data_IF_862592024744
#
_entry.id   IF_862592024744
#
_cell.length_a   1.000
_cell.length_b   1.000
_cell.length_c   1.000
_cell.angle_alpha   90.00
_cell.angle_beta   90.00
_cell.angle_gamma   90.00
#
_symmetry.space_group_name_H-M   'P 1'
#
loop_
_entity.id
_entity.type
_entity.pdbx_description
1 polymer ?
#
# COMPACT_ATOMS: atom_id res chain seq x y z
N UNK A 1 -16.30 -0.79 1.15
CA UNK A 1 -14.18 -0.57 1.71
C UNK A 1 -13.41 -0.95 0.07
N UNK A 2 -12.50 -0.09 0.72
CA UNK A 2 -11.48 0.35 -0.94
C UNK A 2 -10.23 0.73 -0.59
N UNK A 3 -9.40 -0.44 -1.28
CA UNK A 3 -7.92 -0.62 -1.24
C UNK A 3 -7.34 0.30 -2.42
N UNK A 4 -6.89 1.38 -1.62
CA UNK A 4 -5.71 2.53 -2.47
C UNK A 4 -4.51 1.65 -2.19
N UNK A 5 -3.68 0.74 -3.21
CA UNK A 5 -2.45 0.13 -2.68
C UNK A 5 -1.82 1.21 -4.29
N UNK A 6 -0.02 1.91 -2.92
CA UNK A 6 0.10 3.07 -3.45
C UNK A 6 2.11 2.11 -3.66
N UNK A 7 2.36 2.65 -4.97
CA UNK A 7 3.83 2.03 -5.54
C UNK A 7 3.59 2.03 -6.68
N UNK A 8 5.38 1.38 -6.80
CA UNK A 8 5.26 1.16 -8.94
C UNK A 8 6.36 -0.60 -8.42
N UNK A 9 6.06 -0.38 -9.62
CA UNK A 9 7.11 -1.73 -9.97
C UNK A 9 8.14 -1.94 -10.79
N UNK A 10 8.38 -0.49 -10.98
CA UNK A 10 9.71 0.05 -11.27
C UNK A 10 11.14 -0.20 -10.30
N UNK A 11 10.36 -0.07 -8.73
CA UNK A 11 11.46 -0.25 -7.53
C UNK A 11 11.36 -0.88 -6.72
N UNK A 12 12.05 -1.67 -6.42
CA UNK A 12 11.53 -3.02 -5.72
C UNK A 12 10.79 -2.70 -4.75
N UNK A 13 11.69 -1.56 -4.02
CA UNK A 13 10.87 -1.54 -2.44
C UNK A 13 9.52 -0.96 -2.52
N UNK A 14 9.11 -0.45 -3.61
CA UNK A 14 8.18 0.36 -4.08
C UNK A 14 6.90 -0.68 -4.51
N UNK A 15 7.25 -1.59 -4.65
CA UNK A 15 6.38 -2.59 -5.32
C UNK A 15 5.27 -3.24 -4.36
N UNK A 16 5.16 -3.01 -3.10
CA UNK A 16 5.04 -3.18 -2.06
C UNK A 16 3.23 -3.33 -2.12
N UNK A 17 2.82 -1.76 -2.23
CA UNK A 17 1.22 -1.60 -2.48
C UNK A 17 1.03 -2.18 -3.96
N UNK A 18 1.70 -2.44 -5.10
CA UNK A 18 0.79 -3.11 -6.22
C UNK A 18 1.34 -4.75 -6.03
N UNK A 19 2.16 -5.02 -5.29
CA UNK A 19 1.68 -6.62 -4.87
C UNK A 19 0.81 -7.04 -4.24
N UNK A 20 0.54 -6.25 -3.24
CA UNK A 20 -1.08 -6.54 -2.42
C UNK A 20 -2.20 -6.10 -3.03
N UNK A 21 -2.78 -5.14 -4.12
CA UNK A 21 -3.36 -4.59 -5.02
C UNK A 21 -3.51 -5.80 -5.93
N UNK A 22 -2.38 -6.39 -5.88
CA UNK A 22 -2.43 -7.43 -7.34
C UNK A 22 -2.71 -9.22 -7.26
N UNK A 23 -2.85 -9.05 -5.42
CA UNK A 23 -2.95 -10.57 -4.62
C UNK A 23 -4.67 -10.08 -4.45
N UNK A 24 -5.15 -9.33 -3.69
CA UNK A 24 -5.91 -8.73 -3.38
C UNK A 24 -7.33 -8.94 -4.83
N UNK A 25 -7.02 -8.16 -5.66
CA UNK A 25 -7.84 -8.09 -7.22
C UNK A 25 -7.75 -9.61 -7.63
N UNK A 26 -7.53 -10.49 -7.14
CA UNK A 26 -7.25 -12.12 -7.35
C UNK A 26 -8.29 -12.94 -6.43
N UNK A 27 -8.13 -12.44 -5.65
CA UNK A 27 -9.06 -12.65 -4.37
C UNK A 27 -10.81 -12.86 -4.70
N UNK A 28 -11.42 -14.05 -4.82
CA UNK A 28 -12.64 -14.09 -5.20
C UNK A 28 -14.10 -13.37 -4.34
N UNK A 29 -13.34 -12.54 -3.63
CA UNK A 29 -14.37 -12.00 -2.27
C UNK A 29 -14.68 -11.00 -2.99
N UNK A 30 -16.04 -10.32 -3.24
CA UNK A 30 -16.67 -9.30 -3.73
C UNK A 30 -17.12 -8.69 -3.11
N UNK A 31 -16.66 -7.85 -1.53
CA UNK A 31 -17.05 -6.41 -0.98
C UNK A 31 -16.02 -5.61 -0.74
N UNK A 32 -15.13 -5.60 -1.55
CA UNK A 32 -13.67 -4.72 -1.51
C UNK A 32 -13.66 -4.07 -3.03
N UNK A 33 -13.25 -2.89 -3.13
CA UNK A 33 -12.68 -2.52 -4.46
C UNK A 33 -10.81 -2.68 -4.09
N UNK A 34 -10.67 -2.55 -5.38
CA UNK A 34 -8.73 -1.98 -5.52
C UNK A 34 -8.30 -1.65 -6.04
N UNK A 35 -7.81 -0.28 -5.96
CA UNK A 35 -6.95 0.37 -6.66
C UNK A 35 -5.55 0.12 -6.63
N UNK A 36 -4.58 0.40 -7.51
CA UNK A 36 -2.89 0.08 -7.45
C UNK A 36 -2.45 -1.47 -7.74
N UNK A 37 -2.46 -2.16 -8.98
CA UNK A 37 -1.83 -3.20 -8.91
C UNK A 37 -0.76 -3.50 -9.70
N UNK A 38 0.02 -4.38 -9.95
CA UNK A 38 1.05 -4.33 -10.67
C UNK A 38 1.10 -3.79 -12.32
N UNK A 39 -0.22 -3.73 -12.76
CA UNK A 39 -0.45 -3.95 -14.10
C UNK A 39 -0.99 -2.41 -14.23
N UNK A 40 -1.43 -1.91 -13.14
CA UNK A 40 -2.17 -0.49 -13.39
C UNK A 40 -1.99 -0.30 -11.44
N UNK A 41 -0.52 0.21 -11.87
CA UNK A 41 -0.06 1.10 -10.34
C UNK A 41 -0.58 2.15 -10.18
N UNK A 42 -1.27 2.69 -9.03
CA UNK A 42 -1.22 4.02 -8.17
C UNK A 42 0.37 4.60 -7.78
N UNK A 43 0.66 5.37 -8.21
CA UNK A 43 2.12 6.24 -7.83
C UNK A 43 2.25 7.63 -7.65
N UNK A 44 3.28 8.22 -7.10
CA UNK A 44 3.31 9.68 -7.31
C UNK A 44 3.32 10.56 -8.41
N UNK A 45 2.75 9.92 -9.30
CA UNK A 45 2.54 11.21 -10.79
C UNK A 45 1.22 11.20 -11.00
N UNK A 46 0.34 9.99 -10.75
CA UNK A 46 -1.19 9.85 -10.88
C UNK A 46 -1.65 9.88 -9.63
N UNK A 47 -1.45 9.77 -7.97
CA UNK A 47 -2.02 8.97 -6.86
C UNK A 47 -3.28 10.62 -6.74
N UNK A 48 -2.70 11.61 -6.78
CA UNK A 48 -3.43 12.68 -6.89
C UNK A 48 -5.14 12.65 -7.80
N UNK A 49 -5.04 12.52 -8.84
CA UNK A 49 -6.25 11.97 -9.97
C UNK A 49 -6.73 11.37 -9.41
N UNK A 50 -5.84 10.24 -8.67
CA UNK A 50 -6.95 9.07 -8.96
C UNK A 50 -7.75 8.82 -7.55
N UNK A 51 -6.76 9.21 -6.52
CA UNK A 51 -7.67 9.70 -4.88
C UNK A 51 -8.78 10.38 -5.26
N UNK A 52 -8.62 11.49 -5.87
CA UNK A 52 -10.39 12.61 -6.25
C UNK A 52 -11.20 11.52 -7.15
N UNK A 53 -10.77 11.01 -8.20
CA UNK A 53 -11.52 10.16 -8.63
C UNK A 53 -12.31 9.31 -7.59
N UNK A 54 -11.69 8.48 -6.83
CA UNK A 54 -11.68 7.71 -5.98
C UNK A 54 -12.75 7.94 -4.76
N UNK A 55 -12.66 8.82 -4.74
CA UNK A 55 -13.61 9.66 -3.54
C UNK A 55 -14.60 10.25 -4.32
N UNK A 56 -14.88 10.68 -5.24
CA UNK A 56 -15.92 10.73 -6.17
C UNK A 56 -16.96 9.74 -6.71
N UNK A 57 -16.22 8.68 -6.82
CA UNK A 57 -16.82 7.24 -7.34
C UNK A 57 -17.52 6.24 -6.09
N UNK A 58 -17.19 6.73 -4.64
CA UNK A 58 -17.45 6.01 -3.47
C UNK A 58 -17.26 7.06 -2.60
N UNK A 59 -18.19 7.48 -2.13
CA UNK A 59 -18.41 9.11 -1.44
C UNK A 59 -18.10 8.69 0.23
N UNK A 60 -19.43 7.36 0.44
CA UNK A 60 -19.19 6.73 1.85
C UNK A 60 -17.76 5.54 1.65
N UNK A 61 -17.31 5.14 1.12
CA UNK A 61 -16.94 4.18 1.33
C UNK A 61 -15.31 4.59 2.25
N UNK A 62 -14.84 3.42 3.15
CA UNK A 62 -13.82 3.48 4.03
C UNK A 62 -12.64 3.21 3.30
N UNK A 63 -11.36 4.26 3.06
CA UNK A 63 -10.23 3.93 1.96
C UNK A 63 -9.30 3.94 3.34
N UNK A 64 -8.60 2.23 2.62
CA UNK A 64 -7.67 1.88 3.33
C UNK A 64 -6.16 2.17 2.37
N UNK A 65 -5.16 3.03 3.08
CA UNK A 65 -4.15 3.19 2.16
C UNK A 65 -3.06 2.04 2.19
N UNK A 66 -2.30 1.75 1.34
CA UNK A 66 -1.31 0.40 1.37
C UNK A 66 -0.30 0.86 0.62
N UNK A 67 1.03 1.17 1.60
CA UNK A 67 2.23 1.56 0.90
C UNK A 67 3.32 0.86 1.58
N UNK A 68 4.50 1.07 0.97
CA UNK A 68 5.79 0.77 1.44
C UNK A 68 6.48 1.75 2.75
N UNK A 69 6.89 1.41 3.47
CA UNK A 69 7.71 2.69 3.94
C UNK A 69 9.41 1.97 4.49
N UNK A 70 10.26 2.47 5.23
CA UNK A 70 11.81 2.90 5.62
C UNK A 70 11.33 2.83 7.17
N UNK A 71 12.04 2.65 7.69
CA UNK A 71 12.17 2.63 9.11
C UNK A 71 13.33 1.88 9.78
N UNK A 72 13.63 2.00 11.04
CA UNK A 72 14.67 1.26 11.75
C UNK A 72 14.97 -0.03 11.64
N UNK A 73 16.17 -0.87 11.60
CA UNK A 73 16.61 -2.03 11.77
C UNK A 73 15.99 -3.15 12.44
N UNK A 74 15.40 -3.05 13.73
CA UNK A 74 14.80 -3.56 14.56
C UNK A 74 13.31 -4.03 13.70
N UNK A 75 12.45 -2.91 12.93
CA UNK A 75 11.17 -2.96 12.51
C UNK A 75 11.11 -3.59 11.00
N UNK A 76 12.64 -3.93 10.97
CA UNK A 76 12.55 -4.77 9.07
C UNK A 76 11.60 -5.63 9.25
N UNK A 77 10.48 -5.44 8.07
CA UNK A 77 9.79 -6.97 8.24
C UNK A 77 8.32 -6.50 8.83
N UNK A 78 8.30 -5.68 9.45
CA UNK A 78 7.12 -5.57 10.23
C UNK A 78 6.00 -4.77 9.60
N UNK A 79 4.94 -5.07 9.84
CA UNK A 79 3.44 -4.18 9.55
C UNK A 79 2.91 -2.91 10.48
N UNK A 80 2.65 -2.57 9.51
CA UNK A 80 1.59 -1.17 10.65
C UNK A 80 0.47 -0.97 10.26
N UNK A 81 -0.57 -0.68 11.13
CA UNK A 81 -1.61 -0.32 10.98
C UNK A 81 -2.13 0.92 11.92
N UNK A 82 -2.66 1.70 11.27
CA UNK A 82 -2.84 3.33 11.87
C UNK A 82 -4.35 4.02 11.30
N UNK A 83 -5.04 4.43 12.45
CA UNK A 83 -6.14 5.44 11.93
C UNK A 83 -5.56 6.93 11.29
N UNK A 84 -6.08 7.36 10.51
CA UNK A 84 -5.90 8.46 9.62
C UNK A 84 -5.07 8.62 8.13
N UNK A 85 -4.59 9.28 7.59
CA UNK A 85 -4.19 9.39 6.25
C UNK A 85 -3.22 9.01 6.48
N UNK A 86 -2.61 8.30 5.12
CA UNK A 86 -0.86 8.58 4.68
C UNK A 86 -0.53 9.44 4.24
N UNK A 87 0.91 9.53 4.62
CA UNK A 87 1.58 11.01 3.76
C UNK A 87 2.75 10.23 3.15
N UNK A 88 2.29 9.95 1.75
CA UNK A 88 3.18 9.21 0.28
C UNK A 88 4.03 10.08 -0.02
N UNK A 89 5.68 9.08 0.02
CA UNK A 89 6.52 9.83 -0.50
C UNK A 89 7.64 10.43 0.10
N UNK A 90 8.02 9.82 1.20
CA UNK A 90 9.37 9.80 2.02
C UNK A 90 10.33 9.63 0.68
N UNK A 91 10.34 8.75 -0.48
CA UNK A 91 11.22 8.76 -1.72
C UNK A 91 11.22 9.67 -2.64
N UNK A 92 9.83 10.73 -2.53
CA UNK A 92 10.02 11.33 -3.62
C UNK A 92 10.02 13.23 -3.54
N UNK A 93 10.72 13.66 -3.80
CA UNK A 93 10.96 15.48 -3.37
C UNK A 93 9.59 16.03 -3.89
N UNK A 94 8.43 15.28 -3.53
CA UNK A 94 7.13 15.95 -4.00
C UNK A 94 6.06 15.81 -2.79
N UNK A 95 5.75 16.60 -2.60
CA UNK A 95 4.27 16.96 -1.78
C UNK A 95 3.16 16.23 -2.20
N UNK A 96 2.98 15.01 -1.36
CA UNK A 96 2.12 14.36 -2.36
C UNK A 96 0.93 14.84 -1.57
N UNK A 97 -0.58 14.37 -1.90
CA UNK A 97 -1.51 15.01 -0.40
C UNK A 97 -1.49 13.36 0.49
N UNK A 98 -2.40 14.47 1.56
CA UNK A 98 -2.74 12.61 2.22
C UNK A 98 -3.77 12.30 2.12
N UNK A 99 -3.70 10.85 1.68
CA UNK A 99 -4.88 9.80 1.20
C UNK A 99 -5.18 8.50 2.57
N UNK A 100 -6.43 8.23 2.25
CA UNK A 100 -7.24 7.10 2.74
C UNK A 100 -7.56 7.65 4.10
N UNK A 101 -8.26 6.93 4.58
CA UNK A 101 -8.77 7.18 6.04
C UNK A 101 -8.28 6.31 7.46
N UNK A 102 -7.77 4.85 7.22
CA UNK A 102 -7.07 4.80 7.68
C UNK A 102 -5.58 3.93 6.66
N UNK A 103 -4.51 3.46 7.43
CA UNK A 103 -3.82 2.99 6.37
C UNK A 103 -2.97 2.08 6.88
N UNK A 104 -1.99 1.43 5.77
CA UNK A 104 -1.21 -0.25 6.54
C UNK A 104 -0.23 -0.05 5.82
N UNK A 105 1.38 -0.32 6.36
CA UNK A 105 2.65 0.27 5.97
C UNK A 105 3.29 -1.22 6.26
N UNK A 106 4.33 -1.64 4.90
CA UNK A 106 5.31 -2.57 5.48
C UNK A 106 6.42 -2.03 5.46
N UNK A 107 7.61 -2.24 6.27
CA UNK A 107 8.77 -1.88 6.64
C UNK A 107 9.71 -2.61 5.68
N UNK A 108 9.86 -2.21 4.54
CA UNK A 108 10.44 -3.00 3.34
C UNK A 108 12.32 -3.24 3.57
N UNK A 109 12.80 -1.92 4.04
CA UNK A 109 14.18 -1.80 4.42
C UNK A 109 14.78 -0.75 5.55
N UNK A 110 16.22 -0.15 5.72
CA UNK A 110 16.37 0.91 6.90
C UNK A 110 16.07 2.38 5.74
N UNK A 111 15.23 3.41 6.79
CA UNK A 111 15.39 4.91 6.68
C UNK A 111 17.11 5.06 6.43
N UNK A 112 17.32 6.27 5.89
CA UNK A 112 18.36 6.44 5.96
C UNK A 112 18.44 7.86 4.90
N UNK A 113 19.52 8.32 4.59
CA UNK A 113 19.91 9.63 3.65
C UNK A 113 19.53 9.73 2.07
N UNK A 114 19.83 8.16 1.71
CA UNK A 114 19.34 7.24 0.29
C UNK A 114 18.24 7.07 0.14
N UNK A 115 17.12 7.48 0.33
CA UNK A 115 15.92 6.80 0.46
C UNK A 115 15.73 5.94 -1.21
N UNK A 116 15.58 6.72 -1.95
CA UNK A 116 15.39 6.60 -3.30
C UNK A 116 16.41 4.89 -3.60
N UNK A 117 17.18 5.39 -3.56
CA UNK A 117 17.99 4.01 -3.86
C UNK A 117 18.37 2.37 -2.96
N UNK A 118 17.75 3.11 -1.42
CA UNK A 118 17.17 1.95 -0.85
C UNK A 118 16.50 1.10 -1.03
N UNK A 119 15.28 1.83 -1.85
CA UNK A 119 14.38 1.24 -2.29
C UNK A 119 14.35 0.56 -3.23
N UNK A 120 15.55 1.18 -4.02
CA UNK A 120 15.86 0.39 -5.59
C UNK A 120 16.74 -0.87 -5.06
N UNK A 121 17.32 -1.09 -3.96
CA UNK A 121 18.34 -2.03 -3.54
C UNK A 121 17.29 -3.07 -2.65
N UNK A 122 16.39 -2.51 -2.40
CA UNK A 122 15.18 -3.63 -1.35
C UNK A 122 14.99 -4.65 -1.93
N UNK A 123 15.46 -6.35 -0.92
CA UNK A 123 15.08 -7.34 -1.26
C UNK A 123 14.00 -7.73 -1.80
N UNK A 124 13.22 -8.32 -2.71
CA UNK A 124 12.27 -8.67 -3.47
C UNK A 124 11.48 -9.48 -2.32
N UNK A 125 12.06 -10.48 -1.77
CA UNK A 125 11.62 -11.74 -1.04
C UNK A 125 11.17 -10.82 0.02
N UNK A 126 11.79 -9.78 0.68
CA UNK A 126 11.32 -9.09 2.36
C UNK A 126 9.99 -8.58 1.81
N UNK A 127 9.71 -7.86 0.50
CA UNK A 127 8.44 -7.14 -0.19
C UNK A 127 7.55 -8.39 -0.23
N UNK A 128 7.89 -9.41 -1.02
CA UNK A 128 6.70 -10.72 -1.32
C UNK A 128 6.23 -11.24 0.07
N UNK A 129 7.31 -11.35 1.50
CA UNK A 129 6.82 -11.81 2.34
C UNK A 129 5.70 -10.99 3.15
N UNK A 130 6.04 -9.62 2.91
CA UNK A 130 5.12 -8.54 3.42
C UNK A 130 3.92 -8.42 2.57
N UNK A 131 4.12 -8.45 1.38
CA UNK A 131 2.43 -8.35 0.46
C UNK A 131 1.65 -9.92 1.23
N UNK A 132 2.01 -10.77 1.06
CA UNK A 132 1.58 -11.99 1.45
C UNK A 132 1.01 -11.38 3.16
N UNK A 133 1.43 -11.12 4.01
CA UNK A 133 1.24 -11.13 5.53
C UNK A 133 -0.07 -10.04 5.32
N UNK A 134 0.40 -8.91 4.47
CA UNK A 134 -0.77 -7.48 4.21
C UNK A 134 -1.82 -8.30 3.91
N UNK A 135 -1.76 -8.79 2.83
CA UNK A 135 -2.81 -9.48 2.10
C UNK A 135 -3.75 -10.99 2.53
N UNK A 136 -3.35 -11.44 3.27
CA UNK A 136 -4.03 -12.96 3.63
C UNK A 136 -4.35 -11.85 5.32
N UNK A 137 -3.80 -10.87 6.16
CA UNK A 137 -4.77 -10.76 6.95
C UNK A 137 -5.64 -9.62 6.86
N UNK A 138 -5.80 -8.81 5.45
CA UNK A 138 -6.92 -8.60 4.88
C UNK A 138 -8.44 -9.31 4.58
N UNK A 139 -7.51 -10.17 4.10
CA UNK A 139 -8.66 -11.29 3.15
C UNK A 139 -9.47 -11.99 4.95
N UNK A 140 -8.27 -12.46 5.56
CA UNK A 140 -8.73 -12.98 6.90
C UNK A 140 -10.17 -12.19 7.64
N UNK A 141 -9.89 -10.64 7.38
CA UNK A 141 -10.58 -9.46 8.55
C UNK A 141 -11.81 -9.44 7.48
N UNK A 142 -12.07 -9.57 6.00
CA UNK A 142 -13.10 -9.41 5.44
C UNK A 142 -13.77 -11.08 5.49
N UNK A 143 -13.44 -11.95 4.97
CA UNK A 143 -14.04 -13.22 5.42
C UNK A 143 -14.70 -13.28 6.45
N UNK A 144 -13.95 -12.84 8.03
CA UNK A 144 -14.99 -12.95 9.26
C UNK A 144 -16.01 -11.87 9.31
N UNK A 145 -16.00 -10.87 8.85
CA UNK A 145 -17.24 -9.66 8.53
C UNK A 145 -18.13 -10.71 7.85
N UNK A 146 -18.41 -11.00 6.85
CA UNK A 146 -19.29 -12.13 5.87
C UNK A 146 -20.29 -13.32 7.03
N UNK A 147 -19.49 -13.50 8.44
CA UNK A 147 -19.75 -14.25 8.92
C UNK A 147 -20.39 -13.89 9.91
N UNK A 148 -21.17 -12.69 10.17
CA UNK A 148 -21.90 -11.68 10.90
C UNK A 148 -23.17 -11.56 10.31
#
# INVERSE_FOLDING_TARGET
LVFLCIGTDRVTGDCLGPFVGQKLSSCSTPDFTVYGTLFQPVHALNLTAMYSFIRKRHPEALIVAIDASLGQKKHLGYVTIADGALYPGAAVQKELPPVGDIHITGIVNIAGVLEQLTLQTTRLSTVISLADTITQGIVNYTNSLICL
#
